data_IF_954552724435
#
_entry.id   IF_954552724435
#
_cell.length_a   1.000
_cell.length_b   1.000
_cell.length_c   1.000
_cell.angle_alpha   90.00
_cell.angle_beta   90.00
_cell.angle_gamma   90.00
#
_symmetry.space_group_name_H-M   'P 1'
#
loop_
_entity.id
_entity.type
_entity.pdbx_description
1 polymer ?
#
# COMPACT_ATOMS: atom_id res chain seq x y z
N UNK A 1 -4.53 32.62 8.61
CA UNK A 1 -5.41 33.24 8.07
C UNK A 1 -5.69 33.22 6.37
N UNK A 2 -6.12 32.88 5.77
CA UNK A 2 -7.65 32.40 5.83
C UNK A 2 -7.53 31.03 4.54
N UNK A 3 -7.65 29.65 4.69
CA UNK A 3 -7.77 28.67 4.19
C UNK A 3 -9.69 28.32 3.97
N UNK A 4 -10.19 29.63 3.76
CA UNK A 4 -12.05 29.69 4.12
C UNK A 4 -12.06 29.91 2.18
N UNK A 5 -13.20 28.71 1.50
CA UNK A 5 -13.72 28.36 0.84
C UNK A 5 -12.73 28.18 -0.91
N UNK A 6 -12.09 27.26 -1.14
CA UNK A 6 -11.91 27.06 -2.01
C UNK A 6 -12.96 25.95 -2.72
N UNK A 7 -13.53 26.97 -3.58
CA UNK A 7 -14.69 26.34 -4.54
C UNK A 7 -13.95 25.75 -5.27
N UNK A 8 -14.31 24.31 -5.61
CA UNK A 8 -13.65 23.31 -6.61
C UNK A 8 -14.24 23.25 -8.14
N UNK A 9 -15.45 23.90 -8.03
CA UNK A 9 -16.14 23.54 -9.18
C UNK A 9 -16.29 24.66 -10.03
N UNK A 10 -15.39 24.89 -10.79
CA UNK A 10 -15.19 26.08 -12.10
C UNK A 10 -13.61 25.81 -12.65
N UNK A 11 -13.48 26.61 -13.91
CA UNK A 11 -12.52 26.63 -14.86
C UNK A 11 -10.59 26.77 -13.38
N UNK A 12 -11.15 27.60 -12.95
CA UNK A 12 -10.22 27.73 -11.31
C UNK A 12 -9.58 26.38 -10.38
N UNK A 13 -10.49 25.64 -10.39
CA UNK A 13 -9.93 24.36 -9.99
C UNK A 13 -9.00 22.88 -10.75
N UNK A 14 -9.14 23.82 -11.95
CA UNK A 14 -8.20 23.23 -12.66
C UNK A 14 -6.59 23.62 -12.84
N UNK A 15 -6.83 24.70 -12.79
CA UNK A 15 -5.72 25.61 -12.96
C UNK A 15 -4.83 25.36 -11.75
N UNK A 16 -5.30 25.30 -10.46
CA UNK A 16 -5.01 25.13 -9.20
C UNK A 16 -4.37 23.42 -8.93
N UNK A 17 -4.95 23.01 -9.32
CA UNK A 17 -4.79 21.22 -9.35
C UNK A 17 -3.44 20.96 -10.56
N UNK A 18 -3.90 21.80 -11.48
CA UNK A 18 -2.60 21.99 -12.86
C UNK A 18 -1.23 22.66 -11.97
N UNK A 19 -1.20 23.52 -11.44
CA UNK A 19 -0.34 24.54 -10.56
C UNK A 19 0.37 23.53 -9.72
N UNK A 20 -0.62 22.95 -8.70
CA UNK A 20 -0.15 22.19 -7.46
C UNK A 20 0.71 20.87 -7.66
N UNK A 21 0.30 19.97 -9.36
CA UNK A 21 0.94 19.10 -9.84
C UNK A 21 2.63 19.26 -10.50
N UNK A 22 2.20 20.75 -11.38
CA UNK A 22 3.23 21.17 -11.87
C UNK A 22 4.20 21.81 -10.98
N UNK A 23 4.00 22.37 -9.35
CA UNK A 23 4.69 22.79 -7.96
C UNK A 23 5.56 21.48 -7.57
N UNK A 24 4.24 20.24 -7.99
CA UNK A 24 4.74 18.75 -7.60
C UNK A 24 6.16 18.37 -8.05
N UNK A 25 5.87 18.37 -9.63
CA UNK A 25 7.00 18.02 -10.37
C UNK A 25 8.40 18.95 -9.97
N UNK A 26 8.32 20.30 -9.80
CA UNK A 26 9.13 21.47 -9.90
C UNK A 26 9.76 21.47 -8.24
N UNK A 27 9.17 21.26 -7.39
CA UNK A 27 9.54 21.22 -5.84
C UNK A 27 9.66 19.56 -4.97
N UNK A 28 9.08 19.37 -5.83
CA UNK A 28 9.22 17.09 -6.37
C UNK A 28 10.77 17.14 -6.09
N UNK A 29 11.45 17.77 -6.71
CA UNK A 29 13.04 18.01 -6.64
C UNK A 29 13.53 18.94 -6.03
N UNK A 30 12.93 18.69 -4.35
CA UNK A 30 14.27 19.34 -3.19
C UNK A 30 15.25 19.38 -3.46
N UNK A 31 16.02 20.83 -3.59
CA UNK A 31 17.29 21.37 -3.44
C UNK A 31 17.73 20.10 -2.34
N UNK A 32 19.25 18.98 -2.61
CA UNK A 32 19.91 18.61 -1.96
C UNK A 32 19.61 16.79 -1.84
N UNK A 33 18.84 16.75 -2.80
CA UNK A 33 17.96 15.26 -2.76
C UNK A 33 18.47 14.89 -4.35
N UNK A 34 20.26 14.04 -4.42
CA UNK A 34 20.91 13.31 -5.30
C UNK A 34 21.12 12.09 -4.09
N UNK A 35 20.29 12.03 -2.93
CA UNK A 35 20.96 10.56 -2.09
C UNK A 35 19.13 10.27 -2.53
N UNK A 36 17.68 10.73 -1.83
CA UNK A 36 16.53 10.88 -1.91
C UNK A 36 15.81 9.85 -3.49
N UNK A 37 16.88 10.13 -4.25
CA UNK A 37 16.33 9.93 -5.70
C UNK A 37 17.25 8.53 -6.32
N UNK A 38 18.32 8.37 -5.13
CA UNK A 38 18.99 6.78 -5.73
C UNK A 38 18.54 6.01 -4.67
N UNK A 39 17.99 6.40 -3.39
CA UNK A 39 17.37 5.88 -2.50
C UNK A 39 15.96 4.83 -2.79
N UNK A 40 15.39 5.84 -3.62
CA UNK A 40 14.14 5.26 -4.15
C UNK A 40 14.21 4.72 -5.84
N UNK A 41 15.24 5.03 -6.56
CA UNK A 41 15.73 3.72 -7.66
C UNK A 41 15.73 2.47 -7.31
N UNK A 42 16.39 2.28 -5.88
CA UNK A 42 16.71 1.13 -5.36
C UNK A 42 15.58 0.05 -4.77
N UNK A 43 14.63 1.25 -4.22
CA UNK A 43 12.97 0.50 -3.68
C UNK A 43 12.66 0.19 -4.44
N UNK A 44 12.05 0.28 -5.99
CA UNK A 44 11.04 0.22 -7.36
C UNK A 44 11.29 -1.13 -7.61
N UNK A 45 12.73 -2.08 -7.42
CA UNK A 45 12.88 -3.49 -7.86
C UNK A 45 11.89 -4.13 -6.88
N UNK A 46 11.83 -4.01 -5.57
CA UNK A 46 11.70 -4.14 -4.62
C UNK A 46 10.01 -4.28 -3.93
N UNK A 47 9.15 -3.27 -4.99
CA UNK A 47 7.81 -2.78 -4.79
C UNK A 47 7.51 -3.49 -5.73
N UNK A 48 7.77 -4.23 -6.87
CA UNK A 48 8.06 -5.16 -8.03
C UNK A 48 7.91 -6.29 -7.50
N UNK A 49 8.65 -6.40 -6.77
CA UNK A 49 9.11 -8.14 -5.93
C UNK A 49 7.85 -8.22 -4.38
N UNK A 50 7.42 -7.38 -4.06
CA UNK A 50 6.32 -7.64 -3.39
C UNK A 50 5.03 -7.87 -4.11
N UNK A 51 4.75 -7.19 -5.29
CA UNK A 51 3.54 -7.49 -5.92
C UNK A 51 3.10 -8.74 -6.92
N UNK A 52 4.80 -9.06 -7.18
CA UNK A 52 4.53 -10.46 -7.48
C UNK A 52 4.38 -11.34 -6.51
N UNK A 53 5.18 -11.16 -5.29
CA UNK A 53 4.87 -12.41 -4.34
C UNK A 53 4.37 -12.06 -3.22
N UNK A 54 3.45 -11.51 -3.01
CA UNK A 54 2.41 -11.11 -1.69
C UNK A 54 1.84 -12.03 -1.14
N UNK A 55 1.51 -13.20 -2.49
CA UNK A 55 0.63 -13.99 -1.92
C UNK A 55 1.58 -15.05 -1.20
N UNK A 56 2.87 -15.18 -0.92
CA UNK A 56 4.07 -16.27 -0.48
C UNK A 56 3.96 -16.48 1.36
N UNK A 57 3.36 -16.92 1.57
CA UNK A 57 3.27 -17.00 3.58
C UNK A 57 4.40 -16.84 4.20
N UNK A 58 5.80 -17.09 3.54
CA UNK A 58 7.03 -17.08 4.23
C UNK A 58 8.05 -16.25 3.43
N UNK A 59 6.98 -14.95 2.55
CA UNK A 59 7.69 -13.81 2.47
C UNK A 59 7.56 -12.86 3.62
N UNK A 60 8.92 -12.69 4.18
CA UNK A 60 9.41 -12.11 5.09
C UNK A 60 10.73 -11.00 4.83
N UNK A 61 10.80 -10.20 6.15
CA UNK A 61 12.09 -9.37 6.11
C UNK A 61 13.20 -9.59 5.35
N UNK A 62 13.86 -10.92 5.47
CA UNK A 62 15.18 -11.63 5.07
C UNK A 62 14.98 -11.80 3.45
N UNK A 63 13.66 -12.17 3.42
CA UNK A 63 14.02 -12.58 1.43
C UNK A 63 13.82 -11.17 0.88
N UNK A 64 12.78 -9.97 1.25
CA UNK A 64 12.97 -8.73 0.59
C UNK A 64 14.34 -7.93 0.74
N UNK A 65 15.25 -8.29 2.10
CA UNK A 65 16.41 -7.53 1.71
C UNK A 65 17.45 -8.49 0.96
N UNK A 66 17.01 -9.58 0.89
CA UNK A 66 18.12 -10.59 -0.21
C UNK A 66 17.95 -10.17 -1.59
N UNK A 67 16.78 -9.68 -2.01
CA UNK A 67 16.14 -9.27 -3.52
C UNK A 67 16.44 -7.71 -3.81
N UNK A 68 16.46 -7.14 -2.37
CA UNK A 68 17.53 -5.60 -2.42
C UNK A 68 18.59 -5.82 -2.47
N UNK A 69 19.39 -6.75 -2.13
CA UNK A 69 20.60 -6.77 -1.98
C UNK A 69 21.05 -5.95 -0.58
N UNK A 70 20.57 -5.61 0.47
CA UNK A 70 21.01 -5.03 1.43
C UNK A 70 20.85 -5.68 2.81
N UNK A 71 20.71 -5.17 3.54
CA UNK A 71 20.97 -6.05 5.28
C UNK A 71 19.42 -5.60 5.61
N UNK A 72 18.86 -6.59 6.43
CA UNK A 72 17.65 -6.44 7.03
C UNK A 72 17.36 -5.30 7.22
N UNK A 73 18.12 -5.07 8.58
CA UNK A 73 18.58 -3.16 8.97
C UNK A 73 18.11 -2.19 8.14
N UNK A 74 19.23 -2.13 7.03
CA UNK A 74 19.50 -1.40 6.17
C UNK A 74 18.07 -0.90 5.45
N UNK A 75 17.27 -2.20 4.96
CA UNK A 75 16.12 -2.34 4.48
C UNK A 75 15.13 -1.59 5.23
N UNK A 76 14.51 -2.20 6.49
CA UNK A 76 14.21 -1.22 7.62
C UNK A 76 14.22 0.26 7.52
N UNK A 77 15.26 0.81 7.33
CA UNK A 77 15.60 1.98 7.65
C UNK A 77 15.43 2.63 6.44
N UNK A 78 15.37 1.83 5.45
CA UNK A 78 15.09 2.66 3.49
C UNK A 78 13.96 2.44 3.28
N UNK A 79 13.14 1.64 3.51
CA UNK A 79 11.71 1.50 3.56
C UNK A 79 10.67 2.46 4.56
N UNK A 80 11.21 2.33 5.65
CA UNK A 80 10.48 3.45 6.37
C UNK A 80 10.75 5.01 6.07
N UNK A 81 12.39 5.23 5.65
CA UNK A 81 12.69 6.73 5.23
C UNK A 81 11.79 6.96 3.88
N UNK A 82 11.52 6.01 2.97
CA UNK A 82 10.68 6.26 1.32
C UNK A 82 9.08 6.36 2.04
N UNK A 83 8.40 5.89 2.89
CA UNK A 83 7.38 4.92 3.08
C UNK A 83 6.24 5.61 4.23
N UNK A 84 7.52 5.41 5.46
CA UNK A 84 6.79 5.67 6.17
C UNK A 84 6.49 4.59 7.17
N UNK A 85 6.48 3.60 6.59
CA UNK A 85 6.08 2.07 7.30
C UNK A 85 7.42 0.92 6.96
N UNK A 86 7.56 -0.31 8.08
CA UNK A 86 8.08 -1.09 7.26
C UNK A 86 7.86 -1.78 6.22
N UNK A 87 8.63 -2.42 6.08
CA UNK A 87 8.53 -3.78 4.68
C UNK A 87 7.45 -4.65 4.84
N UNK A 88 7.63 -4.93 6.22
CA UNK A 88 6.24 -6.07 6.97
C UNK A 88 5.22 -5.52 6.96
N UNK A 89 4.87 -4.08 7.17
CA UNK A 89 3.56 -3.37 7.23
C UNK A 89 3.22 -3.59 5.95
N UNK A 90 3.76 -2.61 4.77
CA UNK A 90 3.21 -2.42 3.30
C UNK A 90 2.99 -3.87 2.64
N UNK A 91 3.64 -4.95 3.40
CA UNK A 91 2.94 -6.78 2.67
C UNK A 91 2.11 -6.41 3.27
N UNK A 92 1.41 -6.41 4.34
CA UNK A 92 0.25 -6.59 4.96
C UNK A 92 -1.14 -6.11 4.11
N UNK A 93 -0.87 -4.58 4.45
CA UNK A 93 -1.60 -3.40 3.34
C UNK A 93 -1.62 -3.86 2.12
N UNK A 94 -0.68 -4.49 1.16
CA UNK A 94 -0.70 -4.99 -0.24
C UNK A 94 -1.64 -6.23 0.28
N UNK A 95 -1.42 -6.87 0.69
CA UNK A 95 -2.53 -8.47 1.13
C UNK A 95 -3.86 -8.05 1.66
N UNK A 96 -4.26 -7.10 2.32
CA UNK A 96 -5.34 -6.39 2.49
C UNK A 96 -6.00 -5.70 1.39
N UNK A 97 -5.39 -5.03 0.48
CA UNK A 97 -6.13 -4.91 -0.51
C UNK A 97 -6.02 -5.39 -1.45
N UNK A 98 -5.63 -6.66 -1.89
CA UNK A 98 -5.39 -7.46 -3.14
C UNK A 98 -7.04 -8.54 -2.39
N UNK A 99 -7.23 -8.86 -1.11
CA UNK A 99 -8.33 -9.42 -0.16
C UNK A 99 -9.50 -8.86 -0.56
N UNK A 100 -9.55 -7.04 -0.15
CA UNK A 100 -10.65 -6.59 -0.94
C UNK A 100 -11.01 -6.73 -2.04
N UNK A 101 -9.98 -6.19 -3.27
CA UNK A 101 -10.26 -7.30 -4.66
C UNK A 101 -11.29 -8.54 -4.66
N UNK A 102 -10.79 -9.30 -3.97
CA UNK A 102 -11.27 -10.83 -4.04
C UNK A 102 -12.68 -10.95 -3.31
N UNK A 103 -12.47 -10.07 -2.19
CA UNK A 103 -14.16 -10.08 -1.50
C UNK A 103 -14.91 -9.40 -2.54
N UNK A 104 -14.40 -8.77 -3.15
CA UNK A 104 -16.24 -8.06 -3.86
C UNK A 104 -16.05 -8.84 -5.56
N UNK A 105 -14.90 -9.83 -5.90
CA UNK A 105 -15.00 -10.20 -7.50
C UNK A 105 -15.48 -11.57 -6.89
N UNK A 106 -15.21 -12.61 -6.07
CA UNK A 106 -15.36 -13.75 -5.82
C UNK A 106 -16.28 -14.04 -4.79
N UNK A 107 -17.43 -14.18 -5.26
CA UNK A 107 -18.61 -14.12 -3.86
C UNK A 107 -18.20 -16.13 -3.26
N UNK A 108 -18.31 -16.70 -4.56
CA UNK A 108 -17.76 -17.96 -3.74
C UNK A 108 -17.01 -18.58 -2.87
N UNK A 109 -15.53 -17.50 -2.69
CA UNK A 109 -14.55 -18.32 -2.35
C UNK A 109 -15.05 -17.71 -0.50
N UNK A 110 -14.19 -18.46 -0.03
CA UNK A 110 -14.93 -18.67 1.85
C UNK A 110 -13.40 -17.38 1.97
N UNK A 111 -14.05 -16.90 3.61
CA UNK A 111 -12.99 -15.87 3.79
C UNK A 111 -11.46 -16.31 4.27
N UNK A 112 -11.52 -18.38 4.77
CA UNK A 112 -10.82 -18.70 5.02
C UNK A 112 -10.03 -19.08 3.35
N UNK A 113 -10.23 -19.26 2.60
CA UNK A 113 -9.57 -19.55 1.29
C UNK A 113 -8.67 -18.41 0.81
N UNK A 114 -9.54 -17.22 0.87
CA UNK A 114 -8.55 -15.76 0.75
C UNK A 114 -7.98 -15.73 1.26
N UNK A 115 -7.83 -15.27 2.81
CA UNK A 115 -6.52 -15.49 4.02
C UNK A 115 -5.32 -16.11 3.32
N UNK A 116 -5.95 -17.47 2.83
CA UNK A 116 -4.59 -18.14 2.29
C UNK A 116 -4.61 -17.52 1.15
N UNK A 117 -4.98 -17.61 -0.35
CA UNK A 117 -4.44 -17.04 -1.37
C UNK A 117 -3.42 -15.50 -1.28
N UNK A 118 -4.06 -14.70 -0.16
CA UNK A 118 -3.67 -13.18 -0.20
C UNK A 118 -1.99 -13.57 0.18
N UNK A 119 -1.36 -15.08 1.20
CA UNK A 119 -0.50 -15.06 1.63
C UNK A 119 -0.43 -14.69 3.47
N UNK A 120 -1.49 -15.48 3.96
CA UNK A 120 -1.84 -15.16 5.52
C UNK A 120 -1.71 -16.79 6.24
N UNK A 121 -1.20 -16.91 7.15
CA UNK A 121 -1.02 -18.66 7.30
C UNK A 121 -1.89 -18.67 8.02
N UNK A 122 -2.58 -18.02 8.70
CA UNK A 122 -4.05 -18.23 9.77
C UNK A 122 -5.26 -17.33 9.12
N UNK A 123 -6.48 -17.86 9.12
CA UNK A 123 -7.37 -16.65 9.27
C UNK A 123 -7.68 -16.11 10.47
N UNK A 124 -7.36 -15.84 11.71
CA UNK A 124 -7.39 -15.37 12.87
C UNK A 124 -6.79 -13.80 12.48
N UNK A 125 -5.31 -14.41 12.35
CA UNK A 125 -4.26 -13.31 11.62
C UNK A 125 -4.76 -12.01 10.54
N UNK A 126 -5.28 -12.81 9.53
CA UNK A 126 -6.29 -11.74 8.39
C UNK A 126 -7.23 -10.92 8.98
N UNK A 127 -7.89 -11.75 9.55
CA UNK A 127 -9.38 -11.08 10.18
C UNK A 127 -9.26 -9.89 11.14
N UNK A 128 -8.01 -10.27 12.15
CA UNK A 128 -7.41 -9.04 12.75
C UNK A 128 -6.77 -7.80 12.35
N UNK A 129 -5.93 -8.29 11.07
CA UNK A 129 -5.37 -7.54 10.25
C UNK A 129 -6.07 -6.24 9.61
N UNK A 130 -7.24 -7.34 9.12
CA UNK A 130 -8.38 -6.54 8.23
C UNK A 130 -9.13 -5.38 8.96
N UNK A 131 -9.40 -5.92 10.12
CA UNK A 131 -10.21 -5.47 11.00
C UNK A 131 -9.40 -3.91 11.63
N UNK A 132 -8.04 -4.27 11.40
CA UNK A 132 -7.18 -3.33 11.83
C UNK A 132 -7.08 -2.12 11.11
N UNK A 133 -7.35 -2.14 9.33
CA UNK A 133 -6.79 -1.58 8.53
C UNK A 133 -8.48 -0.77 7.72
N UNK A 134 -9.49 -1.95 7.56
CA UNK A 134 -10.62 -1.34 6.98
C UNK A 134 -11.33 -1.11 8.03
N UNK A 135 -11.58 -1.00 9.55
CA UNK A 135 -12.05 -1.08 10.90
C UNK A 135 -13.24 -1.92 10.81
N UNK A 136 -13.86 -2.79 9.59
CA UNK A 136 -14.52 -4.30 9.58
C UNK A 136 -14.11 -4.98 9.38
N UNK A 137 -15.15 -5.93 9.86
CA UNK A 137 -14.60 -7.62 9.47
C UNK A 137 -14.59 -8.00 8.22
N UNK A 138 -13.67 -8.81 7.24
CA UNK A 138 -13.69 -8.76 6.08
C UNK A 138 -15.06 -9.57 5.55
N UNK A 139 -15.96 -10.17 5.89
CA UNK A 139 -17.57 -10.66 5.72
C UNK A 139 -18.47 -9.46 5.80
N UNK A 140 -18.47 -8.88 6.78
CA UNK A 140 -18.81 -7.34 7.11
C UNK A 140 -18.77 -6.34 5.28
N UNK A 141 -17.31 -6.57 5.05
CA UNK A 141 -17.29 -5.59 3.76
C UNK A 141 -17.40 -6.77 2.73
N UNK A 142 -17.52 -7.60 2.79
CA UNK A 142 -18.00 -8.36 1.76
C UNK A 142 -19.41 -7.86 1.81
N UNK A 143 -20.32 -8.37 2.46
CA UNK A 143 -22.08 -7.88 2.24
C UNK A 143 -22.49 -6.60 1.87
N UNK A 144 -21.52 -5.37 2.81
CA UNK A 144 -21.60 -4.53 2.25
C UNK A 144 -21.32 -3.77 0.58
N UNK A 145 -20.45 -4.56 -0.12
CA UNK A 145 -20.05 -4.44 -1.45
C UNK A 145 -21.16 -5.07 -2.10
N UNK A 146 -22.24 -6.38 -2.07
CA UNK A 146 -22.57 -7.10 -3.06
C UNK A 146 -24.08 -6.30 -2.41
N UNK A 147 -24.40 -6.22 -1.34
CA UNK A 147 -25.92 -5.62 -0.90
C UNK A 147 -26.24 -4.39 -1.81
N UNK A 148 -25.31 -3.29 -2.69
CA UNK A 148 -25.31 -2.71 -3.56
C UNK A 148 -25.88 -2.84 -4.71
N UNK A 149 -25.93 -3.95 -5.37
CA UNK A 149 -26.65 -4.26 -6.75
C UNK A 149 -27.92 -5.27 -6.80
#
# INVERSE_FOLDING_TARGET
>A
MALRNLDFNGMDGSAFVYRFLINLKRYGQVDNQRSLSQHNLRLMPLFRFLDENYSDPNLGLTHMADHAGVSPQQLNFLFRTATGMSPYQYLIHLRILKAKEMLINEEKLTIKAIALLVGFLDTSHFVSSFRKLENIPPGQYRNIHHNHE
#
